data_IF_542176598968
#
_entry.id   IF_542176598968
#
_cell.length_a   1.000
_cell.length_b   1.000
_cell.length_c   1.000
_cell.angle_alpha   90.00
_cell.angle_beta   90.00
_cell.angle_gamma   90.00
#
_symmetry.space_group_name_H-M   'P 1'
#
loop_
_entity.id
_entity.type
_entity.pdbx_description
1 polymer ?
#
# COMPACT_ATOMS: atom_id res chain seq x y z
N UNK A 1 -5.50 -5.07 2.38
CA UNK A 1 -5.80 -4.31 1.35
C UNK A 1 -6.07 -5.30 -0.09
N UNK A 2 -4.88 -6.05 -0.67
CA UNK A 2 -5.06 -7.01 -1.41
C UNK A 2 -6.43 -7.96 -1.82
N UNK A 3 -7.05 -8.77 -0.53
CA UNK A 3 -7.82 -9.41 -0.05
C UNK A 3 -9.38 -8.73 -0.72
N UNK A 4 -9.39 -7.16 -0.97
CA UNK A 4 -10.51 -6.48 -0.94
C UNK A 4 -10.36 -6.07 -2.36
N UNK A 5 -9.75 -6.97 -3.08
CA UNK A 5 -9.33 -6.17 -4.39
C UNK A 5 -9.42 -7.70 -5.76
N UNK A 6 -9.37 -7.23 -6.57
CA UNK A 6 -9.16 -8.38 -7.48
C UNK A 6 -7.58 -7.99 -9.00
N UNK A 7 -7.01 -8.84 -9.52
CA UNK A 7 -6.09 -8.49 -10.07
C UNK A 7 -6.62 -7.31 -11.59
N UNK A 8 -7.43 -7.03 -11.94
CA UNK A 8 -8.02 -6.16 -12.52
C UNK A 8 -7.95 -4.82 -12.61
N UNK A 9 -7.74 -4.48 -10.84
CA UNK A 9 -8.15 -3.10 -10.45
C UNK A 9 -6.47 -2.54 -10.01
N UNK A 10 -6.43 -1.81 -11.12
CA UNK A 10 -4.81 -1.08 -11.01
C UNK A 10 -4.46 -0.59 -9.52
N UNK A 11 -3.57 -0.43 -9.36
CA UNK A 11 -2.50 -0.07 -8.61
C UNK A 11 -1.10 0.49 -8.89
N UNK A 12 -1.19 1.50 -8.20
CA UNK A 12 0.34 2.63 -8.44
C UNK A 12 0.72 3.16 -7.03
N UNK A 13 1.91 2.68 -6.86
CA UNK A 13 2.34 3.32 -5.16
C UNK A 13 3.72 3.80 -5.43
N UNK A 14 3.90 4.49 -4.03
CA UNK A 14 5.28 5.19 -3.83
C UNK A 14 6.46 4.19 -4.56
N UNK A 15 7.38 4.62 -3.53
CA UNK A 15 8.81 3.58 -3.50
C UNK A 15 9.00 2.81 -2.82
N UNK A 16 7.60 2.36 -1.19
CA UNK A 16 8.19 1.23 -0.79
C UNK A 16 6.47 0.19 -1.59
N UNK A 17 7.26 -0.80 -2.32
CA UNK A 17 6.10 -1.20 -2.85
C UNK A 17 6.78 -3.06 -3.07
N UNK A 18 7.64 -3.68 -2.19
CA UNK A 18 8.17 -5.04 -2.58
C UNK A 18 7.05 -5.68 -2.14
N UNK A 19 5.91 -5.87 -0.64
CA UNK A 19 4.55 -6.46 -0.54
C UNK A 19 3.55 -6.38 -1.85
N UNK A 20 3.45 -5.03 -1.93
CA UNK A 20 2.44 -5.07 -3.29
C UNK A 20 2.88 -5.95 -4.66
N UNK A 21 4.66 -5.59 -5.24
CA UNK A 21 5.35 -6.26 -6.03
C UNK A 21 5.02 -7.80 -6.14
N UNK A 22 5.51 -8.50 -4.88
CA UNK A 22 5.11 -9.53 -4.73
C UNK A 22 3.61 -10.27 -4.40
N UNK A 23 2.60 -9.85 -3.69
CA UNK A 23 1.00 -10.26 -4.44
C UNK A 23 0.92 -10.04 -5.35
N UNK A 24 1.12 -9.26 -6.66
CA UNK A 24 1.00 -8.90 -7.66
C UNK A 24 1.83 -9.33 -8.59
N UNK A 25 2.63 -10.77 -8.62
CA UNK A 25 2.85 -11.84 -8.93
C UNK A 25 4.44 -12.15 -8.90
N UNK A 26 5.22 -11.53 -8.67
CA UNK A 26 6.64 -11.59 -8.34
C UNK A 26 7.03 -12.01 -7.29
N UNK A 27 8.20 -13.32 -7.66
CA UNK A 27 8.74 -14.06 -6.57
C UNK A 27 9.61 -13.38 -5.76
N UNK A 28 9.83 -13.67 -4.77
CA UNK A 28 10.72 -12.83 -3.66
C UNK A 28 12.33 -12.61 -4.27
N UNK A 29 12.68 -14.23 -4.88
CA UNK A 29 13.75 -13.89 -6.12
C UNK A 29 13.95 -13.00 -7.01
N UNK A 30 12.67 -13.07 -7.75
CA UNK A 30 12.78 -11.69 -8.71
C UNK A 30 13.01 -10.26 -8.21
N UNK A 31 12.63 -10.27 -7.11
CA UNK A 31 12.99 -8.69 -6.37
C UNK A 31 13.82 -8.51 -5.49
N UNK A 32 14.05 -9.60 -5.16
CA UNK A 32 15.70 -9.47 -4.78
C UNK A 32 16.89 -9.42 -5.73
N UNK A 33 17.10 -10.34 -7.16
CA UNK A 33 17.51 -10.27 -8.07
C UNK A 33 17.42 -8.70 -8.73
N UNK A 34 15.99 -8.00 -9.20
CA UNK A 34 15.94 -6.72 -9.49
C UNK A 34 17.18 -5.76 -8.58
N UNK A 35 16.44 -5.64 -6.98
CA UNK A 35 17.20 -5.04 -6.10
C UNK A 35 18.90 -4.74 -6.49
N UNK A 36 19.28 -6.10 -6.87
CA UNK A 36 20.97 -6.34 -7.35
C UNK A 36 21.29 -6.05 -8.51
N UNK A 37 20.30 -5.55 -9.24
CA UNK A 37 20.62 -4.92 -10.69
C UNK A 37 21.05 -6.84 -11.81
N UNK A 38 20.52 -7.67 -11.27
CA UNK A 38 20.60 -9.16 -11.69
C UNK A 38 19.78 -9.01 -12.84
N UNK A 39 19.39 -9.36 -14.51
CA UNK A 39 19.02 -9.67 -15.70
C UNK A 39 17.86 -10.34 -15.40
N UNK A 40 17.69 -11.32 -13.83
CA UNK A 40 16.95 -11.99 -13.49
C UNK A 40 15.89 -12.08 -12.38
N UNK A 41 16.13 -10.27 -12.88
CA UNK A 41 15.04 -9.63 -11.89
C UNK A 41 13.38 -9.16 -12.50
N UNK A 42 12.76 -8.63 -11.70
CA UNK A 42 11.26 -7.89 -12.31
C UNK A 42 11.30 -7.07 -13.47
N UNK A 43 12.09 -6.34 -13.56
CA UNK A 43 12.48 -5.27 -14.74
C UNK A 43 14.15 -5.19 -15.44
N UNK A 44 14.55 -6.65 -15.14
CA UNK A 44 15.98 -7.18 -15.62
C UNK A 44 16.94 -6.23 -15.34
N UNK A 45 16.58 -5.73 -13.71
CA UNK A 45 17.91 -5.16 -13.08
C UNK A 45 17.50 -3.96 -12.94
N UNK A 46 17.07 -3.31 -14.22
CA UNK A 46 16.77 -1.47 -14.33
C UNK A 46 16.14 -0.94 -13.04
N UNK A 47 15.09 -1.72 -12.45
CA UNK A 47 14.13 -1.10 -11.81
C UNK A 47 14.35 -0.89 -10.22
N UNK A 48 15.87 -1.33 -9.80
CA UNK A 48 16.47 -0.68 -8.60
C UNK A 48 15.44 -1.55 -7.64
N UNK A 49 15.19 -0.60 -6.53
CA UNK A 49 14.64 -1.22 -5.43
C UNK A 49 12.93 -0.59 -5.52
N UNK A 50 12.25 0.20 -5.98
CA UNK A 50 11.33 1.08 -6.25
C UNK A 50 10.54 0.50 -7.72
N UNK A 51 11.27 0.56 -9.03
CA UNK A 51 10.39 0.21 -10.63
C UNK A 51 10.00 -0.86 -10.63
N UNK A 52 8.78 -1.21 -10.15
CA UNK A 52 8.56 -2.53 -10.64
C UNK A 52 7.38 -2.75 -10.82
N UNK A 53 6.68 -3.13 -12.45
CA UNK A 53 5.47 -3.49 -13.15
C UNK A 53 5.12 -4.79 -13.48
N UNK A 54 4.09 -4.92 -13.64
CA UNK A 54 3.68 -6.30 -13.90
C UNK A 54 2.14 -5.94 -14.58
N UNK A 55 2.32 -6.08 -15.80
CA UNK A 55 1.25 -5.41 -17.10
C UNK A 55 0.06 -6.46 -16.84
N UNK A 56 0.29 -7.56 -16.71
CA UNK A 56 -1.06 -8.46 -16.26
C UNK A 56 -1.60 -8.34 -15.24
N UNK A 57 -1.39 -7.98 -14.93
CA UNK A 57 -1.64 -7.87 -12.98
C UNK A 57 -1.72 -6.65 -12.73
N UNK A 58 -2.26 -5.72 -14.10
CA UNK A 58 -2.27 -4.15 -13.51
C UNK A 58 -1.67 -3.81 -12.54
N UNK A 59 0.10 -3.57 -11.74
CA UNK A 59 0.72 -2.98 -11.17
C UNK A 59 1.52 -1.91 -12.25
N UNK A 60 0.81 -1.20 -11.79
CA UNK A 60 1.47 0.31 -12.72
C UNK A 60 2.72 0.76 -11.40
N UNK A 61 3.21 -0.22 -10.77
CA UNK A 61 4.53 -0.33 -9.98
C UNK A 61 4.95 0.92 -8.79
N UNK A 62 6.13 0.88 -8.63
CA UNK A 62 6.60 2.33 -7.40
C UNK A 62 7.21 3.48 -8.38
N UNK A 63 6.87 4.74 -7.12
CA UNK A 63 7.39 5.88 -8.16
C UNK A 63 8.28 6.32 -7.19
N UNK A 64 9.36 6.94 -7.69
CA UNK A 64 10.98 7.59 -6.56
C UNK A 64 10.66 9.05 -7.10
N UNK A 65 9.74 9.37 -7.68
CA UNK A 65 9.22 11.36 -7.13
C UNK A 65 8.35 10.94 -6.21
N UNK A 66 8.39 11.70 -5.02
CA UNK A 66 7.40 11.75 -4.38
C UNK A 66 6.18 12.37 -4.69
N UNK A 67 4.84 11.41 -4.71
CA UNK A 67 3.46 12.07 -5.05
C UNK A 67 3.24 11.97 -6.69
N UNK A 68 4.21 11.85 -7.28
CA UNK A 68 3.73 12.23 -8.98
C UNK A 68 3.28 10.62 -9.21
N UNK A 69 3.13 9.31 -8.42
CA UNK A 69 1.65 8.44 -8.42
C UNK A 69 0.73 9.06 -8.41
N UNK A 70 0.34 9.86 -7.49
CA UNK A 70 -1.05 10.41 -7.46
C UNK A 70 -1.82 10.68 -8.72
N UNK A 71 -1.30 11.40 -9.77
CA UNK A 71 -1.67 11.90 -11.06
C UNK A 71 -1.45 11.28 -12.11
N UNK A 72 -0.26 10.62 -12.11
CA UNK A 72 -0.49 8.99 -12.74
C UNK A 72 -2.09 8.12 -12.29
N UNK A 73 -2.13 7.97 -11.07
CA UNK A 73 -3.43 7.26 -10.65
C UNK A 73 -4.69 8.08 -11.20
N UNK A 74 -4.93 9.12 -10.89
CA UNK A 74 -6.08 9.70 -11.47
C UNK A 74 -6.41 9.10 -13.25
N UNK A 75 -4.53 9.42 -14.05
CA UNK A 75 -4.66 9.18 -15.29
C UNK A 75 -5.15 7.77 -15.55
N UNK A 76 -4.82 7.08 -14.81
CA UNK A 76 -5.09 5.32 -14.72
C UNK A 76 -6.74 5.22 -14.46
N UNK A 77 -7.12 5.88 -13.81
CA UNK A 77 -8.77 5.45 -13.04
C UNK A 77 -9.24 6.70 -14.45
N UNK A 78 -8.98 7.41 -15.42
CA UNK A 78 -9.70 7.83 -16.33
C UNK A 78 -9.74 6.90 -17.45
N UNK A 79 -8.57 6.48 -17.60
CA UNK A 79 -8.46 5.17 -18.33
C UNK A 79 -9.37 4.05 -18.59
N UNK A 80 -10.14 3.92 -17.03
CA UNK A 80 -11.01 2.88 -16.76
C UNK A 80 -12.35 2.87 -17.37
N UNK A 81 -12.50 4.56 -16.84
CA UNK A 81 -13.66 5.30 -17.08
C UNK A 81 -14.18 5.21 -19.08
N UNK A 82 -13.09 5.38 -19.53
CA UNK A 82 -13.31 6.09 -21.03
C UNK A 82 -13.73 4.64 -21.61
N UNK A 83 -12.45 3.16 -20.91
CA UNK A 83 -12.62 1.88 -21.99
C UNK A 83 -14.07 1.09 -20.86
N UNK A 84 -14.78 2.06 -20.29
CA UNK A 84 -16.22 1.11 -19.63
C UNK A 84 -15.37 0.17 -18.69
N UNK A 85 -14.70 0.21 -18.37
CA UNK A 85 -14.20 -1.09 -17.21
C UNK A 85 -14.64 -0.94 -15.88
N UNK A 86 -15.50 -1.82 -15.39
CA UNK A 86 -15.92 -1.74 -14.01
C UNK A 86 -14.80 -2.04 -12.89
N UNK A 87 -13.48 -1.22 -12.73
CA UNK A 87 -12.43 -1.14 -12.05
C UNK A 87 -12.63 -0.09 -11.30
N UNK A 88 -11.58 -0.03 -10.32
CA UNK A 88 -11.12 0.66 -9.86
C UNK A 88 -9.90 0.81 -9.38
N UNK A 89 -8.90 2.21 -10.04
CA UNK A 89 -7.82 2.18 -9.54
C UNK A 89 -7.20 2.39 -8.22
N UNK A 90 -6.48 2.44 -7.54
CA UNK A 90 -5.90 3.03 -6.02
C UNK A 90 -4.30 3.63 -6.30
N UNK A 91 -4.61 4.53 -5.96
CA UNK A 91 -2.95 5.23 -6.11
C UNK A 91 -2.34 5.66 -4.48
N UNK A 92 -1.50 5.04 -4.10
CA UNK A 92 -0.94 4.91 -2.72
C UNK A 92 0.30 5.73 -2.64
N UNK A 93 0.34 6.69 -1.18
CA UNK A 93 0.93 7.53 -0.87
C UNK A 93 1.29 8.04 0.45
N UNK A 94 2.28 8.55 1.29
CA UNK A 94 2.52 8.35 2.48
C UNK A 94 2.19 9.71 2.81
N UNK A 95 2.08 9.83 4.37
CA UNK A 95 1.22 11.37 4.85
C UNK A 95 2.51 12.55 4.91
N UNK A 96 4.05 12.53 4.35
CA UNK A 96 4.70 13.62 3.78
C UNK A 96 4.68 13.92 1.77
N UNK A 97 3.85 13.27 1.84
CA UNK A 97 3.33 13.18 0.33
C UNK A 97 1.80 13.78 -0.52
N UNK A 98 1.32 13.59 0.48
CA UNK A 98 0.10 14.34 1.18
C UNK A 98 -0.02 15.91 0.94
N UNK A 99 1.26 16.39 1.38
CA UNK A 99 1.40 17.70 1.40
C UNK A 99 1.73 18.31 0.11
N UNK A 100 2.19 17.44 -1.21
CA UNK A 100 2.00 17.98 -2.32
C UNK A 100 1.26 18.78 -3.20
N UNK A 101 1.09 19.86 -3.85
CA UNK A 101 0.10 20.48 -4.65
C UNK A 101 -0.26 19.70 -5.47
N UNK A 102 0.42 19.08 -6.20
CA UNK A 102 -0.45 18.04 -7.21
C UNK A 102 -1.21 17.13 -6.59
N UNK A 103 -1.61 16.73 -5.67
CA UNK A 103 -2.93 16.04 -5.10
C UNK A 103 -4.06 16.36 -5.26
N UNK A 104 -4.11 18.17 -4.84
CA UNK A 104 -5.28 18.79 -4.91
C UNK A 104 -5.73 19.08 -6.62
N UNK A 105 -4.81 19.32 -7.24
CA UNK A 105 -4.95 18.97 -8.65
C UNK A 105 -5.60 17.96 -9.60
N UNK A 106 -4.88 16.87 -9.28
CA UNK A 106 -5.53 15.72 -9.51
C UNK A 106 -6.85 15.27 -8.74
N UNK A 107 -7.39 15.50 -7.61
CA UNK A 107 -8.26 15.09 -6.60
C UNK A 107 -9.32 15.86 -7.53
N UNK A 108 -8.97 17.25 -8.14
CA UNK A 108 -10.13 18.22 -8.43
C UNK A 108 -10.85 17.87 -9.77
N UNK A 109 -9.61 17.16 -10.72
CA UNK A 109 -10.09 16.59 -11.90
C UNK A 109 -10.88 15.75 -11.42
N UNK A 110 -10.22 14.19 -10.45
CA UNK A 110 -10.61 13.09 -10.16
C UNK A 110 -12.50 13.65 -10.12
N UNK A 111 -12.82 14.30 -9.23
CA UNK A 111 -13.86 14.40 -8.89
C UNK A 111 -14.99 15.43 -9.49
N UNK A 112 -14.39 15.80 -10.53
CA UNK A 112 -15.37 16.80 -11.95
C UNK A 112 -15.44 15.55 -12.61
N UNK A 113 -14.81 14.51 -12.74
CA UNK A 113 -14.85 13.50 -13.82
C UNK A 113 -15.28 12.26 -13.28
N UNK A 114 -15.75 12.21 -11.83
CA UNK A 114 -16.49 11.19 -11.31
C UNK A 114 -15.11 9.94 -11.48
N UNK A 115 -13.95 10.12 -11.30
CA UNK A 115 -12.89 8.81 -11.45
C UNK A 115 -13.27 7.94 -11.02
N UNK A 116 -13.58 6.37 -11.20
CA UNK A 116 -13.17 5.43 -10.51
C UNK A 116 -11.99 5.36 -9.08
N UNK A 117 -11.48 6.38 -8.31
CA UNK A 117 -10.19 5.87 -7.81
C UNK A 117 -10.17 6.19 -6.06
N UNK A 118 -9.25 5.64 -5.89
CA UNK A 118 -8.71 5.39 -4.27
C UNK A 118 -7.77 6.27 -4.10
N UNK A 119 -7.98 7.58 -3.42
CA UNK A 119 -6.49 8.06 -3.17
C UNK A 119 -6.17 7.80 -1.28
N UNK A 120 -5.17 6.39 -1.44
CA UNK A 120 -4.84 6.20 -0.09
C UNK A 120 -3.57 6.84 0.40
N UNK A 121 -3.81 7.26 1.54
CA UNK A 121 -2.74 7.35 2.29
C UNK A 121 -2.18 7.04 3.25
N UNK A 122 -1.11 6.80 3.67
CA UNK A 122 -0.73 5.40 4.62
C UNK A 122 0.03 6.58 5.11
N UNK A 123 -0.76 7.03 6.24
CA UNK A 123 -0.40 7.73 7.31
C UNK A 123 0.60 7.13 8.55
N UNK A 124 1.62 6.69 8.13
CA UNK A 124 3.06 6.15 9.07
C UNK A 124 3.29 7.05 10.75
N UNK A 125 2.54 8.18 10.71
CA UNK A 125 3.43 9.24 11.28
C UNK A 125 4.69 10.01 11.46
N UNK A 126 5.56 9.61 10.01
CA UNK A 126 6.39 10.08 10.04
C UNK A 126 7.08 10.45 8.07
N UNK A 127 7.23 11.31 8.18
CA UNK A 127 7.97 11.63 6.31
C UNK A 127 8.87 11.44 6.54
N UNK A 128 10.04 10.79 6.40
CA UNK A 128 11.63 10.42 7.04
C UNK A 128 11.69 10.71 8.26
N UNK A 129 12.08 12.30 8.50
CA UNK A 129 12.17 12.08 10.11
C UNK A 129 11.43 13.22 10.71
N UNK A 130 10.13 13.95 10.01
CA UNK A 130 9.60 15.44 9.81
C UNK A 130 7.96 14.20 10.11
N UNK A 131 7.96 14.48 12.13
CA UNK A 131 6.39 14.34 12.27
C UNK A 131 5.68 14.80 11.46
N UNK A 132 4.32 14.25 10.96
CA UNK A 132 3.25 14.59 10.89
C UNK A 132 2.36 15.69 11.69
N UNK A 133 2.87 16.20 12.76
CA UNK A 133 2.42 17.49 13.57
C UNK A 133 3.25 18.89 13.59
N UNK A 134 4.60 18.42 12.58
CA UNK A 134 5.37 19.59 12.06
C UNK A 134 5.34 19.70 10.74
N UNK A 135 4.93 19.17 9.85
CA UNK A 135 4.73 19.02 8.49
C UNK A 135 3.37 19.42 8.23
N UNK A 136 2.27 19.27 9.08
CA UNK A 136 0.90 19.76 8.71
C UNK A 136 0.07 20.39 9.60
N UNK A 137 -0.54 21.41 9.46
CA UNK A 137 -1.47 21.63 10.20
C UNK A 137 -2.79 21.21 10.23
N UNK A 138 -2.96 20.61 8.87
CA UNK A 138 -4.19 19.69 8.75
C UNK A 138 -4.14 18.41 9.03
N UNK A 139 -3.92 17.31 10.42
CA UNK A 139 -3.15 16.21 10.17
C UNK A 139 -3.82 14.70 9.90
N UNK A 140 -5.18 15.73 9.81
CA UNK A 140 -6.57 14.56 9.12
C UNK A 140 -6.40 14.50 7.76
N UNK A 141 -5.34 13.67 7.18
CA UNK A 141 -5.03 13.70 5.74
C UNK A 141 -6.08 13.14 4.75
N UNK A 142 -7.53 12.30 5.35
CA UNK A 142 -8.67 11.90 5.16
C UNK A 142 -9.91 12.98 4.32
N UNK A 143 -9.43 14.08 4.99
CA UNK A 143 -9.98 15.53 4.78
C UNK A 143 -9.24 16.25 3.02
N UNK A 144 -8.10 15.69 3.21
CA UNK A 144 -7.56 16.20 2.05
C UNK A 144 -8.17 16.54 0.30
N UNK A 145 -8.73 16.05 0.31
CA UNK A 145 -10.11 15.48 -0.95
C UNK A 145 -11.02 16.64 -1.02
N UNK A 146 -10.80 18.02 -0.11
CA UNK A 146 -12.25 18.99 0.16
C UNK A 146 -13.53 18.33 -0.24
N UNK A 147 -13.88 18.76 -1.50
CA UNK A 147 -15.30 18.17 -1.96
C UNK A 147 -15.27 16.45 -1.95
N UNK A 148 -13.95 15.65 -2.08
CA UNK A 148 -14.23 14.14 -2.31
C UNK A 148 -14.66 13.61 -0.61
N UNK A 149 -15.44 12.53 -0.67
CA UNK A 149 -16.05 12.14 0.32
C UNK A 149 -14.33 11.01 0.68
N UNK A 150 -14.13 11.51 2.76
CA UNK A 150 -12.88 11.12 3.21
C UNK A 150 -13.15 9.63 4.40
N UNK A 151 -12.54 8.30 4.21
CA UNK A 151 -12.57 8.42 5.27
C UNK A 151 -10.79 7.96 6.12
N UNK A 152 -11.11 7.62 7.41
CA UNK A 152 -10.02 6.97 8.13
C UNK A 152 -9.98 5.93 8.45
N UNK A 153 -9.33 4.75 8.72
CA UNK A 153 -9.49 3.70 8.55
C UNK A 153 -8.08 2.85 9.48
N UNK A 154 -8.28 2.22 10.24
CA UNK A 154 -7.02 1.61 11.04
C UNK A 154 -6.43 0.65 10.41
N UNK A 155 -5.33 1.23 9.79
CA UNK A 155 -4.67 0.30 8.78
C UNK A 155 -3.91 -0.89 9.31
N UNK A 156 -3.86 -1.21 10.98
CA UNK A 156 -3.20 -2.16 11.67
C UNK A 156 -4.45 -3.47 11.52
N UNK A 157 -5.53 -3.17 11.39
CA UNK A 157 -6.70 -4.04 11.60
C UNK A 157 -7.09 -4.53 9.95
N UNK A 158 -6.77 -6.00 9.87
CA UNK A 158 -6.81 -6.94 8.88
C UNK A 158 -8.53 -7.14 8.33
N UNK A 159 -9.31 -6.85 9.32
CA UNK A 159 -10.62 -7.00 8.84
C UNK A 159 -11.31 -5.50 8.73
N UNK A 160 -11.34 -4.82 9.22
CA UNK A 160 -11.23 -3.20 8.78
C UNK A 160 -10.76 -2.91 7.60
N UNK A 161 -9.11 -3.61 7.32
CA UNK A 161 -8.56 -2.86 5.74
C UNK A 161 -9.25 -4.12 4.56
N UNK A 162 -9.96 -5.12 5.03
CA UNK A 162 -10.43 -5.54 4.20
C UNK A 162 -11.87 -5.73 3.67
N UNK A 163 -12.56 -4.90 4.89
CA UNK A 163 -14.30 -5.12 4.27
C UNK A 163 -14.07 -2.99 3.71
N UNK A 164 -13.36 -2.41 4.68
CA UNK A 164 -13.24 -1.09 3.49
C UNK A 164 -12.95 -0.79 1.95
N UNK A 165 -12.14 -2.26 1.63
CA UNK A 165 -11.20 -2.11 0.52
C UNK A 165 -12.64 -2.51 -0.60
N UNK A 166 -13.35 -3.29 -0.03
CA UNK A 166 -14.25 -3.94 -0.83
C UNK A 166 -15.67 -3.25 -0.89
N UNK A 167 -15.75 -2.37 0.12
CA UNK A 167 -17.28 -1.35 0.01
C UNK A 167 -16.32 -0.13 -0.86
N UNK A 168 -14.87 0.39 -0.44
CA UNK A 168 -14.81 1.63 -1.54
C UNK A 168 -14.83 1.04 -2.70
N UNK A 169 -14.14 0.02 -2.93
CA UNK A 169 -14.67 -0.61 -4.57
C UNK A 169 -15.57 0.06 -5.27
N UNK A 170 -16.71 -0.61 -4.35
CA UNK A 170 -17.74 -0.92 -4.97
C UNK A 170 -18.39 1.01 -4.98
N UNK A 171 -18.32 2.05 -4.24
CA UNK A 171 -18.77 3.38 -3.76
C UNK A 171 -17.88 4.00 -5.12
N UNK A 172 -16.66 3.63 -5.15
CA UNK A 172 -16.05 4.50 -6.39
C UNK A 172 -16.29 3.98 -8.15
N UNK A 173 -16.87 2.73 -7.92
CA UNK A 173 -17.15 2.68 -9.59
C UNK A 173 -18.37 3.16 -9.33
N UNK A 174 -19.17 3.69 -8.83
CA UNK A 174 -21.10 4.24 -8.93
C UNK A 174 -20.67 5.65 -8.88
N UNK A 175 -20.20 6.25 -7.64
CA UNK A 175 -20.02 7.68 -7.24
C UNK A 175 -18.85 8.72 -7.43
N UNK A 176 -17.85 7.91 -8.04
CA UNK A 176 -16.45 8.69 -8.04
C UNK A 176 -15.32 8.26 -7.38
N UNK A 177 -14.51 9.42 -6.87
CA UNK A 177 -13.48 9.49 -5.94
C UNK A 177 -13.71 9.48 -4.40
N UNK A 178 -12.86 8.20 -4.17
CA UNK A 178 -12.86 8.30 -2.65
C UNK A 178 -11.16 8.34 -1.89
N UNK A 179 -11.11 10.04 -0.75
CA UNK A 179 -9.68 9.86 -0.03
C UNK A 179 -10.27 9.04 1.29
N UNK A 180 -9.07 7.86 1.26
CA UNK A 180 -8.65 6.75 2.35
C UNK A 180 -7.55 7.34 3.13
N UNK A 181 -7.77 7.20 4.07
CA UNK A 181 -6.35 7.68 4.76
C UNK A 181 -6.42 6.13 5.93
N UNK A 182 -5.17 5.16 5.72
CA UNK A 182 -5.05 4.38 6.72
C UNK A 182 -3.64 4.80 7.65
N UNK A 183 -3.98 4.32 9.11
CA UNK A 183 -3.74 5.05 10.36
C UNK A 183 -2.86 3.17 10.73
N UNK A 184 -1.23 3.63 10.61
CA UNK A 184 -0.35 2.72 10.83
C UNK A 184 0.85 3.37 11.54
N UNK A 185 1.81 2.29 11.55
CA UNK A 185 3.07 3.22 11.75
C UNK A 185 3.93 2.41 11.47
N UNK A 186 5.42 3.39 11.09
CA UNK A 186 7.00 2.82 10.45
C UNK A 186 7.54 2.41 11.42
N UNK A 187 7.47 1.03 11.28
CA UNK A 187 8.63 0.57 12.94
C UNK A 187 10.12 0.76 12.70
N UNK A 188 10.40 0.49 11.29
CA UNK A 188 11.63 0.34 11.03
C UNK A 188 12.19 2.58 10.56
N UNK A 189 13.70 2.52 10.17
CA UNK A 189 13.99 3.74 9.25
C UNK A 189 13.39 3.94 8.32
N UNK A 190 13.25 4.95 7.55
CA UNK A 190 12.93 5.76 6.24
C UNK A 190 13.60 4.72 5.21
N UNK A 191 14.98 4.59 5.41
CA UNK A 191 16.18 3.89 3.86
C UNK A 191 17.12 3.10 4.83
N UNK A 192 17.82 2.53 4.45
CA UNK A 192 19.16 2.15 4.77
C UNK A 192 20.46 2.59 5.62
N UNK A 193 19.79 3.96 5.12
CA UNK A 193 21.01 5.24 5.73
C UNK A 193 20.33 6.06 6.67
N UNK A 194 19.09 5.86 7.38
CA UNK A 194 17.95 6.36 8.27
C UNK A 194 18.19 5.07 9.71
N UNK A 195 18.86 5.56 11.16
CA UNK A 195 18.82 4.25 11.56
C UNK A 195 17.39 4.12 12.36
N UNK A 196 16.61 5.82 11.93
CA UNK A 196 15.07 5.85 12.98
C UNK A 196 15.17 6.00 14.39
N UNK A 197 16.30 6.62 14.66
CA UNK A 197 16.42 7.18 16.16
C UNK A 197 16.62 8.36 16.70
N UNK A 198 17.24 8.88 15.61
CA UNK A 198 17.54 10.32 15.57
C UNK A 198 16.33 11.08 15.78
N UNK A 199 15.03 11.28 15.48
CA UNK A 199 13.98 12.20 15.43
C UNK A 199 12.96 11.23 16.18
N UNK A 200 13.15 10.06 16.88
CA UNK A 200 12.07 9.14 17.72
C UNK A 200 12.92 8.35 18.69
N UNK A 201 12.38 7.97 19.74
CA UNK A 201 13.06 6.64 20.83
C UNK A 201 12.33 5.35 20.57
N UNK A 202 13.63 4.63 21.11
CA UNK A 202 13.38 3.17 21.04
C UNK A 202 11.70 2.70 21.82
N UNK A 203 11.63 3.13 22.69
CA UNK A 203 10.45 3.24 24.01
C UNK A 203 8.82 3.37 22.79
N UNK A 204 9.52 4.49 21.91
CA UNK A 204 8.10 5.20 21.28
C UNK A 204 7.77 3.75 20.18
N UNK A 205 8.88 3.45 19.55
CA UNK A 205 8.62 2.23 18.47
C UNK A 205 7.90 1.04 19.31
N UNK A 206 9.02 0.38 20.10
CA UNK A 206 8.11 -0.59 20.92
C UNK A 206 6.76 -0.24 21.78
N UNK A 207 6.66 0.80 22.21
CA UNK A 207 5.35 0.64 22.73
C UNK A 207 3.87 1.05 21.50
N UNK A 208 4.42 1.67 20.51
CA UNK A 208 3.61 1.66 19.42
C UNK A 208 3.42 0.17 18.36
N UNK A 209 4.29 -0.90 18.75
CA UNK A 209 4.32 -2.38 18.14
C UNK A 209 3.71 -3.06 18.96
N UNK A 210 3.28 -3.14 20.68
CA UNK A 210 2.87 -3.63 21.23
C UNK A 210 1.43 -3.56 20.81
N UNK A 211 1.07 -2.04 21.05
CA UNK A 211 -0.35 -1.93 21.10
C UNK A 211 -1.12 -2.05 19.26
N UNK A 212 -0.52 -1.79 18.35
CA UNK A 212 -0.65 -2.02 17.41
C UNK A 212 -0.51 -2.60 16.13
N UNK A 213 0.77 -3.82 16.35
CA UNK A 213 0.94 -4.89 15.30
C UNK A 213 -0.56 -5.97 14.84
N UNK A 214 -0.22 -5.89 13.32
CA UNK A 214 -1.40 -6.58 13.33
C UNK A 214 -1.59 -8.17 13.59
N UNK A 215 -0.13 -8.36 13.26
CA UNK A 215 0.22 -10.28 13.51
C UNK A 215 -0.10 -10.02 14.95
N UNK A 216 0.10 -9.56 16.11
CA UNK A 216 -0.22 -10.00 17.66
C UNK A 216 -1.64 -9.41 17.50
N UNK A 217 -2.06 -8.90 16.85
CA UNK A 217 -3.51 -8.34 17.35
C UNK A 217 -4.52 -9.29 16.36
N UNK A 218 -3.80 -10.12 15.33
CA UNK A 218 -4.99 -10.88 14.80
C UNK A 218 -4.71 -12.32 15.99
N UNK A 219 -3.70 -12.76 15.83
CA UNK A 219 -3.29 -13.96 16.86
C UNK A 219 -4.02 -13.74 18.29
N UNK A 220 -4.10 -12.52 18.51
CA UNK A 220 -5.05 -12.94 19.86
C UNK A 220 -6.94 -13.08 19.73
N UNK A 221 -7.08 -12.42 18.50
CA UNK A 221 -8.72 -12.41 17.95
C UNK A 221 -8.74 -14.18 17.69
N UNK A 222 -7.71 -14.47 17.15
CA UNK A 222 -8.04 -15.96 17.03
C UNK A 222 -7.98 -16.87 18.44
N UNK A 223 -7.12 -16.63 19.04
CA UNK A 223 -7.17 -17.29 20.56
C UNK A 223 -8.04 -16.91 21.11
N UNK A 224 -8.49 -16.08 21.66
CA UNK A 224 -9.77 -15.37 22.35
C UNK A 224 -11.37 -16.02 22.33
N UNK A 225 -11.20 -15.98 20.73
CA UNK A 225 -12.44 -16.87 20.14
C UNK A 225 -12.52 -18.16 20.10
N UNK A 226 -11.27 -18.91 20.11
CA UNK A 226 -10.84 -20.55 20.49
C UNK A 226 -11.00 -20.56 18.82
N UNK A 227 -10.77 -20.16 17.60
CA UNK A 227 -11.17 -19.83 16.41
C UNK A 227 -9.57 -20.69 15.53
N UNK A 228 -8.64 -21.13 16.80
CA UNK A 228 -7.28 -21.74 16.46
C UNK A 228 -6.34 -22.24 17.60
N UNK A 229 -5.45 -23.01 17.89
CA UNK A 229 -4.55 -23.23 18.72
C UNK A 229 -3.49 -22.70 18.63
N UNK A 230 -2.45 -22.03 19.58
CA UNK A 230 -0.79 -21.76 19.50
C UNK A 230 -0.21 -22.88 18.82
N UNK A 231 -0.31 -23.69 18.87
CA UNK A 231 0.16 -24.43 17.78
C UNK A 231 0.14 -25.09 16.10
N UNK A 232 -1.14 -24.51 15.94
CA UNK A 232 -1.67 -24.37 14.46
C UNK A 232 -1.51 -23.29 13.57
N UNK A 233 -1.05 -21.95 15.13
CA UNK A 233 -0.58 -20.64 14.55
C UNK A 233 0.73 -20.93 14.00
N UNK A 234 1.78 -21.52 14.87
CA UNK A 234 3.28 -21.96 14.65
C UNK A 234 3.30 -22.29 13.57
N UNK A 235 2.83 -23.40 13.37
CA UNK A 235 2.37 -24.10 12.25
C UNK A 235 2.53 -23.85 10.70
N UNK A 236 1.27 -23.20 10.93
CA UNK A 236 0.81 -22.19 10.01
C UNK A 236 1.92 -21.36 9.19
N UNK A 237 2.48 -20.47 10.29
CA UNK A 237 3.84 -19.48 10.29
C UNK A 237 4.88 -20.42 9.74
N UNK A 238 4.97 -21.52 9.96
CA UNK A 238 6.10 -22.14 9.63
C UNK A 238 6.56 -22.70 8.59
N UNK A 239 5.04 -23.55 8.12
CA UNK A 239 4.47 -23.88 6.93
C UNK A 239 4.99 -22.50 5.48
N UNK A 240 4.56 -20.97 6.13
CA UNK A 240 4.64 -20.38 5.46
C UNK A 240 6.02 -19.89 5.02
N UNK A 241 6.85 -19.71 6.00
CA UNK A 241 8.11 -19.89 5.55
C UNK A 241 9.22 -20.89 4.96
N UNK A 242 8.78 -21.76 4.94
CA UNK A 242 9.06 -23.04 4.16
C UNK A 242 8.53 -23.07 2.48
N UNK A 243 7.53 -22.54 2.48
CA UNK A 243 6.97 -22.36 0.95
C UNK A 243 7.72 -20.79 0.34
N UNK A 244 7.84 -20.16 1.37
CA UNK A 244 8.82 -18.69 0.75
C UNK A 244 9.82 -18.95 0.49
N UNK A 245 10.54 -20.18 1.05
CA UNK A 245 12.20 -21.00 0.61
C UNK A 245 11.86 -21.94 -0.87
N UNK A 246 10.42 -22.29 -1.16
CA UNK A 246 10.38 -22.85 -2.51
C UNK A 246 10.74 -21.82 -3.24
N UNK A 247 11.12 -22.10 -4.54
CA UNK A 247 11.02 -21.18 -6.10
C UNK A 247 9.29 -21.87 -6.27
N UNK A 248 8.32 -20.75 -6.87
CA UNK A 248 7.53 -21.30 -7.58
C UNK A 248 8.28 -21.55 -9.03
N UNK A 249 7.62 -23.37 -9.05
CA UNK A 249 7.85 -23.85 -10.25
C UNK A 249 7.65 -23.22 -11.86
N UNK A 250 8.05 -22.64 -12.31
CA UNK A 250 8.04 -21.67 -13.42
C UNK A 250 7.54 -22.48 -14.43
N UNK A 251 6.76 -23.14 -14.98
CA UNK A 251 6.14 -23.87 -16.14
C UNK A 251 6.30 -22.94 -16.75
N UNK A 252 7.69 -22.72 -17.59
CA UNK A 252 7.84 -22.21 -18.53
C UNK A 252 7.71 -23.06 -19.91
N UNK A 253 6.15 -22.70 -20.11
CA UNK A 253 6.37 -22.75 -21.66
C UNK A 253 6.84 -21.62 -22.50
N UNK A 254 7.47 -22.84 -23.56
CA UNK A 254 8.23 -21.82 -24.32
C UNK A 254 7.53 -20.95 -25.51
#
# INVERSE_FOLDING_TARGET
MEAGLSFDDPIIAAYRIHCQAYKRGYSVREIIAEMLGKQTGATRGKGGSMHYYHKTNNFYGGNGIVGAQIPVGAGIAFALKYQKKKNVCITMFGDGAANQGQIFEAANMSFLWKLPLIFMCENNKYGMGTSVERSSMNTQFYTRGDVIPGIRVDGNDVFAVREIMKWSKNYCIGEGPLFMEMMTYRYHGHSMSDPGLTYRTRDEVTERRKQGDPLVRLKKIILDNKLGTEEEIQVTISLFRILKKRPRSTSIRQ
#
